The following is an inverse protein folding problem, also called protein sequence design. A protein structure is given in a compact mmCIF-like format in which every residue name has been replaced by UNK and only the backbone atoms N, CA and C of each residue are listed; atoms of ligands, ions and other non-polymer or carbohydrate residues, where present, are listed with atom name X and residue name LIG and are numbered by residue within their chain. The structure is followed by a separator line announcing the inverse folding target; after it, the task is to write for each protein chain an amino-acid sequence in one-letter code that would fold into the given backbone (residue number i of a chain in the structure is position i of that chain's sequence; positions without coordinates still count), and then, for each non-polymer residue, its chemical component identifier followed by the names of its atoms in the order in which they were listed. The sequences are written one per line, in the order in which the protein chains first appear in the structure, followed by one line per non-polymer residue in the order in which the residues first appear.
data_IF_215106987348
#
_entry.id   IF_215106987348
#
_cell.length_a   1.000
_cell.length_b   1.000
_cell.length_c   1.000
_cell.angle_alpha   90.00
_cell.angle_beta   90.00
_cell.angle_gamma   90.00
#
_symmetry.space_group_name_H-M   'P 1'
#
loop_
_entity.id
_entity.type
_entity.pdbx_description
1 polymer ?
#
# COMPACT_ATOMS: atom_id res chain seq x y z
N UNK A 1 2.74 -1.83 -31.33
CA UNK A 1 2.02 -3.21 -30.47
C UNK A 1 0.74 -2.32 -29.92
N UNK A 2 -0.58 -3.29 -30.29
CA UNK A 2 -1.93 -3.13 -29.18
C UNK A 2 -1.63 -3.02 -27.49
N UNK A 3 -2.01 -2.17 -26.74
CA UNK A 3 -2.27 -2.65 -25.13
C UNK A 3 -3.85 -1.87 -24.89
N UNK A 4 -4.09 -2.98 -24.14
CA UNK A 4 -5.30 -2.09 -23.54
C UNK A 4 -5.27 -1.31 -22.25
N UNK A 5 -6.09 -0.41 -22.08
CA UNK A 5 -5.21 0.90 -21.21
C UNK A 5 -6.70 1.39 -20.42
N UNK A 6 -6.76 1.17 -18.78
CA UNK A 6 -7.53 2.57 -18.61
C UNK A 6 -6.63 3.74 -18.52
N UNK A 7 -7.13 4.53 -18.90
CA UNK A 7 -6.74 5.97 -19.14
C UNK A 7 -7.36 7.21 -18.65
N UNK A 8 -6.69 7.96 -18.04
CA UNK A 8 -7.19 9.63 -17.74
C UNK A 8 -7.07 10.34 -18.88
N UNK A 9 -7.94 11.21 -19.15
CA UNK A 9 -7.95 12.00 -20.41
C UNK A 9 -8.61 13.81 -19.65
N UNK A 10 -8.40 13.56 -18.66
CA UNK A 10 -9.28 14.76 -18.39
C UNK A 10 -10.18 15.02 -16.54
N UNK A 11 -10.46 15.91 -16.17
CA UNK A 11 -11.02 16.14 -15.01
C UNK A 11 -12.15 14.54 -14.83
N UNK A 12 -12.39 13.70 -13.93
CA UNK A 12 -13.33 12.78 -14.28
C UNK A 12 -13.66 11.83 -15.26
N UNK A 13 -12.29 11.84 -16.04
CA UNK A 13 -12.61 11.10 -17.29
C UNK A 13 -10.97 9.84 -16.92
N UNK A 14 -11.99 9.01 -16.81
CA UNK A 14 -10.87 7.57 -16.89
C UNK A 14 -12.00 7.05 -17.34
N UNK A 15 -11.38 6.38 -18.77
CA UNK A 15 -11.92 4.91 -19.48
C UNK A 15 -11.20 3.56 -19.90
N UNK A 16 -11.77 3.00 -20.31
CA UNK A 16 -10.44 1.73 -20.97
C UNK A 16 -10.75 2.29 -22.60
N UNK A 17 -9.36 2.14 -23.19
CA UNK A 17 -9.15 2.18 -24.20
C UNK A 17 -8.08 1.23 -25.05
N UNK A 18 -8.18 1.05 -26.07
CA UNK A 18 -6.64 0.32 -26.70
C UNK A 18 -6.15 1.47 -27.31
N UNK A 19 -4.62 1.05 -27.11
CA UNK A 19 -3.64 2.06 -27.39
C UNK A 19 -2.61 1.22 -27.87
N UNK A 20 -2.19 2.32 -29.59
CA UNK A 20 -0.55 2.12 -30.37
C UNK A 20 0.41 2.47 -29.45
N UNK A 21 0.96 1.36 -28.78
CA UNK A 21 2.07 0.74 -28.02
C UNK A 21 3.31 1.32 -29.19
N UNK A 22 4.09 2.83 -29.29
CA UNK A 22 5.50 2.90 -30.13
C UNK A 22 6.27 1.86 -29.89
N UNK A 23 7.38 1.58 -31.17
CA UNK A 23 8.45 0.33 -30.86
C UNK A 23 9.23 1.30 -29.62
N UNK A 24 9.72 0.41 -28.65
CA UNK A 24 10.44 1.32 -27.87
C UNK A 24 12.01 1.34 -28.27
N UNK A 25 12.70 2.55 -27.03
CA UNK A 25 14.10 2.90 -27.68
C UNK A 25 14.87 2.01 -27.15
N UNK A 26 15.96 2.09 -27.48
CA UNK A 26 17.49 1.73 -27.04
C UNK A 26 17.77 1.67 -25.49
N UNK A 27 16.86 2.41 -24.74
CA UNK A 27 17.13 2.40 -23.45
C UNK A 27 15.54 2.26 -22.54
N UNK A 28 14.88 1.32 -23.13
CA UNK A 28 13.43 2.13 -22.86
C UNK A 28 13.03 0.04 -22.29
N UNK A 29 12.38 -0.41 -21.68
CA UNK A 29 11.67 -1.45 -21.88
C UNK A 29 10.12 -1.69 -21.77
N UNK A 30 9.96 -2.97 -22.79
CA UNK A 30 8.42 -3.13 -23.08
C UNK A 30 7.93 -3.97 -21.99
N UNK A 31 6.95 -3.86 -21.16
CA UNK A 31 6.70 -4.87 -19.98
C UNK A 31 5.21 -5.25 -19.81
N UNK A 32 5.10 -7.09 -19.87
CA UNK A 32 3.56 -7.28 -19.47
C UNK A 32 3.22 -6.93 -18.26
N UNK A 33 2.06 -6.43 -17.77
CA UNK A 33 1.52 -5.83 -16.47
C UNK A 33 0.75 -7.33 -16.08
N UNK A 34 1.12 -8.08 -15.16
CA UNK A 34 0.37 -9.10 -14.57
C UNK A 34 -0.54 -8.56 -13.44
N UNK A 35 -0.37 -7.62 -12.50
CA UNK A 35 -1.36 -7.34 -11.61
C UNK A 35 -1.09 -5.55 -11.46
N UNK A 36 -2.07 -4.94 -10.99
CA UNK A 36 -1.69 -3.36 -10.27
C UNK A 36 -2.66 -3.31 -9.52
N UNK A 37 -2.24 -2.71 -7.99
CA UNK A 37 -3.24 -2.32 -6.94
C UNK A 37 -3.64 -0.78 -7.28
N UNK A 38 -5.04 -0.02 -6.75
CA UNK A 38 -5.83 0.89 -6.93
C UNK A 38 -5.32 1.52 -5.29
N UNK A 39 -4.99 2.77 -5.63
CA UNK A 39 -4.46 3.78 -4.76
C UNK A 39 -5.57 4.70 -5.15
N UNK A 40 -5.72 5.30 -3.71
CA UNK A 40 -6.32 6.57 -2.91
C UNK A 40 -5.79 8.17 -3.81
N UNK A 41 -4.65 8.03 -3.85
CA UNK A 41 -3.93 9.31 -4.67
C UNK A 41 -4.20 9.21 -6.05
N UNK A 42 -4.57 7.63 -6.85
CA UNK A 42 -4.96 7.70 -8.18
C UNK A 42 -6.18 8.22 -8.29
N UNK A 43 -6.96 8.27 -7.26
CA UNK A 43 -8.20 8.71 -7.51
C UNK A 43 -8.42 10.47 -7.17
N UNK A 44 -7.04 10.79 -6.83
CA UNK A 44 -7.05 12.50 -6.42
C UNK A 44 -6.63 12.77 -7.54
N UNK A 45 -5.82 12.14 -8.29
CA UNK A 45 -5.46 12.34 -9.88
C UNK A 45 -6.68 12.52 -10.90
N UNK A 46 -7.57 12.15 -10.57
CA UNK A 46 -8.60 11.47 -12.01
C UNK A 46 -9.71 12.65 -11.72
N UNK A 47 -9.84 12.60 -10.29
CA UNK A 47 -11.04 13.95 -9.86
C UNK A 47 -10.44 15.19 -10.37
N UNK A 48 -9.05 15.51 -10.26
CA UNK A 48 -8.17 16.97 -10.56
C UNK A 48 -7.67 17.28 -11.81
N UNK A 49 -7.67 16.26 -12.59
CA UNK A 49 -6.97 15.88 -13.55
C UNK A 49 -5.86 16.75 -14.10
N UNK A 50 -5.87 17.29 -14.83
CA UNK A 50 -4.96 18.69 -15.35
C UNK A 50 -4.40 19.93 -14.10
N UNK A 51 -5.21 19.42 -12.98
CA UNK A 51 -5.19 20.25 -12.20
C UNK A 51 -4.18 19.98 -10.83
N UNK A 52 -4.06 18.41 -11.28
CA UNK A 52 -3.20 17.99 -10.04
C UNK A 52 -1.43 17.60 -10.56
N UNK A 53 -0.81 17.96 -9.61
CA UNK A 53 0.79 18.34 -10.05
C UNK A 53 1.30 17.27 -10.62
N UNK A 54 0.89 16.10 -10.38
CA UNK A 54 1.57 14.86 -11.27
C UNK A 54 1.18 14.80 -12.69
N UNK A 55 -0.21 15.32 -13.11
CA UNK A 55 -0.55 14.96 -14.39
C UNK A 55 -0.50 16.54 -15.21
N UNK A 56 -0.13 15.52 -16.70
CA UNK A 56 0.07 16.84 -17.54
C UNK A 56 -1.11 18.19 -17.31
N UNK A 57 -0.68 19.54 -17.75
CA UNK A 57 -1.29 20.05 -18.23
C UNK A 57 -2.32 19.85 -19.27
N UNK A 58 -1.73 19.32 -20.41
CA UNK A 58 -2.05 19.33 -21.33
C UNK A 58 -2.84 17.80 -21.73
N UNK A 59 -3.06 17.26 -20.45
CA UNK A 59 -3.95 16.20 -20.46
C UNK A 59 -5.03 15.84 -21.20
N UNK A 60 -5.29 14.70 -22.29
CA UNK A 60 -6.85 15.20 -23.05
C UNK A 60 -6.69 14.14 -23.79
N UNK A 61 -8.20 13.95 -24.43
CA UNK A 61 -8.23 12.51 -25.46
C UNK A 61 -7.15 12.13 -26.40
N UNK A 62 -6.81 13.40 -26.57
CA UNK A 62 -5.59 13.30 -27.85
C UNK A 62 -4.29 12.50 -27.23
N UNK A 63 -4.10 13.16 -25.42
CA UNK A 63 -2.56 13.18 -24.76
C UNK A 63 -3.25 12.27 -23.71
N UNK A 64 -3.98 11.46 -23.81
CA UNK A 64 -4.02 10.68 -22.31
C UNK A 64 -3.25 10.37 -21.50
N UNK A 65 -3.12 9.55 -20.59
CA UNK A 65 -2.31 9.49 -19.70
C UNK A 65 -2.80 7.49 -18.97
N UNK A 66 -1.65 6.55 -19.05
CA UNK A 66 -2.36 5.53 -18.66
C UNK A 66 -2.07 5.61 -17.10
N UNK A 67 -2.94 5.15 -16.12
CA UNK A 67 -3.42 5.20 -14.62
C UNK A 67 -2.62 3.69 -13.89
N UNK A 68 -2.43 4.01 -12.91
CA UNK A 68 -2.16 2.98 -12.19
C UNK A 68 -0.43 3.33 -12.17
N UNK A 69 -0.06 2.77 -10.47
CA UNK A 69 1.31 3.02 -10.20
C UNK A 69 1.87 1.75 -9.13
N UNK A 70 0.92 1.10 -8.52
CA UNK A 70 1.22 0.19 -7.79
C UNK A 70 1.53 -1.42 -8.73
N UNK A 71 2.33 -1.71 -9.32
CA UNK A 71 1.86 -2.50 -10.60
C UNK A 71 3.59 -3.43 -10.46
N UNK A 72 3.44 -4.44 -10.98
CA UNK A 72 4.44 -5.63 -11.27
C UNK A 72 3.93 -6.40 -12.44
N UNK A 73 4.85 -7.39 -12.99
CA UNK A 73 5.45 -8.02 -14.14
C UNK A 73 5.86 -8.56 -14.65
N UNK A 74 6.60 -8.91 -16.17
CA UNK A 74 7.22 -9.28 -16.84
C UNK A 74 7.82 -8.60 -17.94
N UNK A 75 9.27 -8.20 -17.97
CA UNK A 75 9.81 -7.87 -18.98
C UNK A 75 9.46 -8.42 -20.42
N UNK A 76 9.34 -8.01 -21.53
CA UNK A 76 8.89 -8.48 -22.87
C UNK A 76 9.77 -8.34 -23.98
N UNK A 77 10.21 -7.24 -23.77
CA UNK A 77 11.53 -6.52 -24.87
C UNK A 77 12.21 -5.76 -24.15
N UNK A 78 13.70 -5.60 -23.78
CA UNK A 78 14.59 -5.52 -23.69
C UNK A 78 15.27 -4.17 -24.95
N UNK A 79 15.37 -3.15 -24.27
CA UNK A 79 16.18 -1.91 -25.19
C UNK A 79 17.77 -2.04 -25.25
N UNK A 80 18.23 -2.09 -26.63
CA UNK A 80 19.55 -2.18 -27.01
C UNK A 80 21.08 -2.39 -25.74
N UNK A 81 20.63 -0.86 -25.39
CA UNK A 81 21.67 -0.79 -24.66
C UNK A 81 21.63 -0.99 -23.55
N UNK A 82 20.48 -1.51 -22.48
CA UNK A 82 19.85 -2.40 -21.26
C UNK A 82 19.93 -3.55 -21.68
N UNK A 83 20.58 -4.35 -22.53
CA UNK A 83 20.62 -6.21 -22.78
C UNK A 83 22.10 -6.63 -21.84
N UNK A 84 22.74 -6.08 -20.65
CA UNK A 84 23.69 -5.99 -20.00
C UNK A 84 22.95 -6.00 -18.48
N UNK A 85 22.17 -5.56 -18.50
CA UNK A 85 21.18 -5.40 -17.10
C UNK A 85 20.32 -6.30 -16.74
N UNK A 86 19.34 -6.25 -18.29
CA UNK A 86 17.76 -7.03 -17.97
C UNK A 86 17.67 -8.04 -18.95
N UNK A 87 17.01 -8.88 -18.32
CA UNK A 87 16.37 -10.21 -19.87
C UNK A 87 14.96 -10.32 -19.79
N UNK A 88 15.09 -10.70 -21.49
CA UNK A 88 13.31 -11.27 -21.43
C UNK A 88 12.83 -11.98 -20.34
N UNK A 89 11.85 -11.95 -19.75
CA UNK A 89 10.95 -12.95 -19.22
C UNK A 89 11.39 -12.83 -17.68
N UNK A 90 12.54 -11.87 -16.90
CA UNK A 90 12.68 -11.15 -15.71
C UNK A 90 11.11 -10.92 -15.19
N UNK A 91 11.17 -10.80 -14.17
CA UNK A 91 9.98 -10.48 -13.72
C UNK A 91 10.42 -9.30 -12.59
N UNK A 92 9.61 -8.23 -12.31
CA UNK A 92 9.96 -6.42 -12.42
C UNK A 92 8.72 -6.42 -11.14
N UNK A 93 8.78 -5.00 -10.09
CA UNK A 93 7.97 -4.64 -9.41
C UNK A 93 8.58 -3.55 -9.82
N UNK A 94 7.98 -2.02 -9.72
CA UNK A 94 8.04 -0.89 -9.74
C UNK A 94 7.95 -0.03 -8.76
N UNK A 95 9.24 1.05 -8.72
CA UNK A 95 9.15 2.00 -7.42
C UNK A 95 8.19 3.18 -8.29
N UNK A 96 7.47 3.96 -8.09
CA UNK A 96 6.50 5.22 -9.06
C UNK A 96 7.56 6.19 -8.35
N UNK A 97 8.01 6.02 -6.90
CA UNK A 97 8.25 7.38 -6.45
C UNK A 97 9.56 7.92 -7.50
N UNK A 98 9.90 8.80 -8.74
CA UNK A 98 11.32 8.91 -9.16
C UNK A 98 11.78 10.20 -8.68
N UNK A 99 11.33 11.03 -7.53
CA UNK A 99 11.94 12.05 -6.67
C UNK A 99 12.36 12.91 -8.14
N UNK A 100 11.60 13.42 -9.32
CA UNK A 100 11.93 14.33 -10.02
C UNK A 100 11.13 15.50 -9.82
N UNK A 101 11.93 16.76 -10.17
CA UNK A 101 11.41 18.17 -9.85
C UNK A 101 10.16 18.40 -10.27
N UNK A 102 9.90 17.83 -11.55
CA UNK A 102 8.44 17.77 -12.09
C UNK A 102 7.51 17.35 -10.98
N UNK A 103 7.68 16.81 -10.64
CA UNK A 103 6.70 15.64 -9.84
C UNK A 103 6.11 14.65 -10.81
N UNK A 104 6.63 14.25 -11.77
CA UNK A 104 6.38 13.56 -12.67
C UNK A 104 6.31 11.66 -11.87
N UNK A 105 5.96 10.57 -12.52
CA UNK A 105 5.76 9.64 -11.96
C UNK A 105 5.31 8.74 -12.91
N UNK A 106 5.34 7.35 -13.06
CA UNK A 106 4.47 6.31 -13.40
C UNK A 106 3.07 6.21 -12.92
N UNK A 107 2.08 5.96 -14.10
CA UNK A 107 0.96 5.48 -13.74
C UNK A 107 -0.19 7.61 -13.15
N UNK A 108 0.20 8.43 -13.42
CA UNK A 108 -0.01 9.92 -12.90
C UNK A 108 0.55 11.02 -14.94
N UNK A 109 1.98 10.81 -15.60
CA UNK A 109 2.30 11.54 -16.35
C UNK A 109 2.69 11.28 -17.50
N UNK A 110 2.55 9.91 -18.10
CA UNK A 110 2.84 9.10 -19.00
C UNK A 110 1.44 8.34 -19.73
N UNK A 111 2.21 8.88 -21.40
CA UNK A 111 0.68 8.29 -22.50
C UNK A 111 1.08 6.83 -22.24
N UNK A 112 2.17 6.59 -22.18
CA UNK A 112 2.20 4.91 -22.34
C UNK A 112 3.40 4.11 -21.07
N UNK A 113 2.91 4.73 -19.82
CA UNK A 113 3.65 4.53 -18.19
C UNK A 113 2.71 4.38 -17.47
N UNK A 114 2.24 3.18 -17.19
CA UNK A 114 1.41 2.58 -16.28
C UNK A 114 0.78 1.63 -16.05
N UNK A 115 0.30 0.71 -14.83
CA UNK A 115 0.18 -0.48 -14.49
C UNK A 115 -1.29 -0.75 -14.69
N UNK A 116 -2.25 0.14 -14.77
CA UNK A 116 -3.92 -0.27 -15.27
C UNK A 116 -3.78 -0.32 -17.06
N UNK A 117 -2.87 -1.33 -17.57
CA UNK A 117 -2.35 -1.90 -18.53
C UNK A 117 -2.36 -3.09 -19.23
N UNK A 118 -2.18 -3.61 -19.77
CA UNK A 118 -2.37 -5.07 -20.45
C UNK A 118 -0.40 -5.34 -20.43
N UNK A 119 -0.40 -4.06 -21.57
CA UNK A 119 1.60 -3.54 -21.63
C UNK A 119 1.79 -2.14 -21.41
N UNK A 120 3.10 -2.01 -20.85
CA UNK A 120 3.25 -0.39 -20.80
C UNK A 120 4.87 -0.53 -21.24
N UNK A 121 5.48 0.79 -21.40
CA UNK A 121 6.82 1.08 -21.82
C UNK A 121 7.26 2.03 -20.66
N UNK A 122 8.15 1.41 -19.80
CA UNK A 122 9.45 1.66 -18.76
C UNK A 122 10.34 2.78 -19.76
N UNK A 123 9.99 3.90 -19.22
CA UNK A 123 11.39 4.97 -19.98
C UNK A 123 12.10 5.01 -19.14
N UNK A 124 13.39 5.49 -20.07
CA UNK A 124 14.98 5.56 -19.98
C UNK A 124 15.06 6.61 -18.36
N UNK A 125 14.16 6.92 -17.57
CA UNK A 125 13.95 7.98 -16.71
C UNK A 125 13.98 7.03 -15.61
N UNK A 126 13.01 6.14 -15.47
CA UNK A 126 12.60 5.26 -14.34
C UNK A 126 14.00 4.09 -14.21
N UNK A 127 14.38 3.95 -15.53
CA UNK A 127 15.41 2.69 -15.51
C UNK A 127 16.91 2.98 -14.59
N UNK A 128 17.14 4.83 -15.22
CA UNK A 128 18.21 5.59 -14.37
C UNK A 128 18.20 6.03 -12.97
N UNK A 129 16.98 5.84 -12.34
CA UNK A 129 17.09 6.31 -11.20
C UNK A 129 16.68 4.53 -10.23
N UNK A 130 16.53 3.64 -10.95
CA UNK A 130 16.74 2.41 -10.74
C UNK A 130 15.28 1.93 -10.10
N UNK A 131 14.29 2.45 -10.91
CA UNK A 131 12.99 1.92 -10.34
C UNK A 131 12.12 0.63 -10.73
N UNK A 132 12.99 -0.20 -11.41
CA UNK A 132 12.58 -1.05 -12.19
C UNK A 132 13.49 -2.20 -10.92
N UNK A 133 12.73 -2.66 -10.02
CA UNK A 133 13.33 -3.75 -8.95
C UNK A 133 12.86 -5.11 -9.59
N UNK A 134 13.99 -6.26 -9.12
CA UNK A 134 13.83 -7.57 -9.67
C UNK A 134 12.70 -8.10 -8.31
N UNK A 135 11.94 -8.90 -9.14
CA UNK A 135 11.05 -9.73 -8.14
C UNK A 135 11.16 -11.00 -8.73
N UNK A 136 11.47 -11.92 -7.20
CA UNK A 136 11.79 -13.34 -7.62
C UNK A 136 10.18 -14.22 -7.17
N UNK A 137 9.60 -13.54 -6.62
CA UNK A 137 8.01 -14.40 -6.21
C UNK A 137 6.91 -14.88 -7.43
N UNK A 138 6.37 -15.55 -7.63
CA UNK A 138 5.17 -16.16 -8.59
C UNK A 138 3.88 -15.53 -7.94
N UNK A 139 3.23 -14.75 -6.99
CA UNK A 139 2.16 -14.07 -6.41
C UNK A 139 3.08 -12.34 -6.72
N UNK A 140 1.68 -12.10 -7.74
CA UNK A 140 1.95 -10.93 -8.14
C UNK A 140 0.80 -10.19 -7.51
N UNK A 141 0.04 -10.34 -6.70
CA UNK A 141 -0.49 -9.59 -5.44
C UNK A 141 0.83 -9.09 -4.61
N UNK A 142 1.31 -9.66 -4.20
CA UNK A 142 2.91 -9.12 -3.41
C UNK A 142 3.30 -8.14 -4.07
N UNK A 143 3.94 -8.29 -5.15
CA UNK A 143 4.22 -7.26 -6.36
C UNK A 143 3.61 -5.94 -6.55
N UNK A 144 2.21 -5.80 -6.41
CA UNK A 144 1.29 -4.56 -6.54
C UNK A 144 1.67 -3.87 -5.15
N UNK A 145 1.66 -4.71 -4.06
CA UNK A 145 1.38 -4.47 -3.23
C UNK A 145 2.56 -3.82 -2.13
N UNK A 146 3.59 -3.99 -2.92
CA UNK A 146 5.34 -3.69 -2.23
C UNK A 146 5.40 -2.01 -2.17
N UNK A 147 4.78 -1.27 -3.02
CA UNK A 147 4.56 0.30 -2.72
C UNK A 147 3.74 0.29 -1.78
N UNK A 148 2.52 -0.32 -1.54
CA UNK A 148 1.95 0.50 -0.20
C UNK A 148 2.28 -0.18 0.90
N UNK A 149 3.10 -1.38 1.01
CA UNK A 149 3.91 -1.99 2.12
C UNK A 149 5.01 -1.39 2.37
N UNK A 150 5.41 -0.55 1.00
CA UNK A 150 6.60 0.53 1.68
C UNK A 150 6.57 1.24 2.00
N UNK A 151 5.28 2.64 1.85
CA UNK A 151 4.75 3.48 2.45
C UNK A 151 4.53 3.03 3.69
N UNK A 152 4.32 1.81 4.58
CA UNK A 152 3.91 1.13 6.05
C UNK A 152 5.97 1.25 6.76
N UNK A 153 6.64 0.44 5.53
CA UNK A 153 8.01 -0.07 6.28
C UNK A 153 8.76 1.51 6.31
N UNK A 154 8.38 2.40 5.72
CA UNK A 154 9.37 3.87 5.56
C UNK A 154 8.79 4.38 6.58
N UNK A 155 7.28 4.69 7.28
CA UNK A 155 6.44 5.07 8.25
C UNK A 155 7.68 4.55 9.48
N UNK A 156 7.87 3.42 9.22
CA UNK A 156 9.00 2.83 11.01
C UNK A 156 9.86 3.25 10.68
N UNK A 157 10.46 3.33 9.59
CA UNK A 157 12.12 3.53 9.56
C UNK A 157 12.45 5.11 9.55
N UNK A 158 11.37 5.95 9.55
CA UNK A 158 11.33 7.31 10.34
C UNK A 158 11.33 7.54 11.25
N UNK A 159 10.55 7.21 12.00
CA UNK A 159 10.53 7.24 13.77
C UNK A 159 11.77 7.53 14.42
N UNK A 160 12.10 7.98 14.76
CA UNK A 160 13.51 7.98 15.73
C UNK A 160 13.18 8.93 17.28
N UNK A 161 14.09 8.32 17.74
CA UNK A 161 14.69 7.88 19.18
C UNK A 161 15.42 9.11 19.54
N UNK A 162 16.00 9.87 21.21
CA UNK A 162 17.58 10.75 20.80
C UNK A 162 17.96 10.22 21.95
N UNK A 163 19.62 10.52 22.44
CA UNK A 163 19.84 10.73 23.57
C UNK A 163 20.07 11.59 24.50
N UNK A 164 19.70 11.15 25.66
CA UNK A 164 19.89 12.73 26.22
C UNK A 164 21.27 13.52 26.25
N UNK A 165 21.32 14.63 25.75
CA UNK A 165 22.47 15.67 25.71
C UNK A 165 23.34 15.57 24.67
N UNK A 166 22.74 14.20 23.46
CA UNK A 166 23.82 13.96 22.53
C UNK A 166 22.58 13.95 21.06
N UNK A 167 22.98 15.07 20.58
CA UNK A 167 21.58 15.53 19.34
C UNK A 167 21.96 14.88 18.12
N UNK A 168 22.20 13.57 18.16
CA UNK A 168 21.77 12.05 17.34
C UNK A 168 20.33 11.70 16.97
N UNK A 169 19.87 11.17 15.95
CA UNK A 169 18.97 10.24 15.70
C UNK A 169 18.77 8.78 15.93
N UNK A 170 18.42 8.15 16.30
CA UNK A 170 18.59 6.83 16.39
C UNK A 170 17.02 6.43 15.46
N UNK A 171 17.35 6.23 14.16
CA UNK A 171 16.28 5.69 13.64
C UNK A 171 15.64 4.39 13.50
N UNK A 172 14.42 4.53 13.34
CA UNK A 172 13.69 3.00 13.23
C UNK A 172 12.65 3.08 15.21
N UNK A 173 12.29 2.00 15.45
CA UNK A 173 11.26 1.42 16.25
C UNK A 173 12.51 1.34 17.45
N UNK A 174 12.24 1.73 18.48
CA UNK A 174 13.07 1.52 20.02
C UNK A 174 13.13 0.17 20.21
N UNK A 175 13.85 -0.52 20.67
CA UNK A 175 14.63 -1.93 20.84
C UNK A 175 13.87 -2.31 21.86
N UNK A 176 13.03 -3.10 22.01
CA UNK A 176 11.91 -3.78 23.26
C UNK A 176 10.80 -2.60 23.30
N UNK A 177 10.72 -1.66 22.88
CA UNK A 177 9.37 -0.36 22.68
C UNK A 177 8.35 -0.86 22.93
N UNK A 178 7.48 0.02 23.25
CA UNK A 178 5.99 -0.06 23.02
C UNK A 178 5.18 0.85 21.58
N UNK A 179 4.54 0.02 21.20
CA UNK A 179 3.63 0.66 19.79
C UNK A 179 2.28 0.95 20.48
N UNK A 180 1.61 1.94 20.06
CA UNK A 180 0.71 2.35 19.53
C UNK A 180 -0.20 2.54 18.43
N UNK A 181 -0.52 1.96 17.61
CA UNK A 181 -1.08 1.97 16.26
C UNK A 181 -2.87 2.14 16.25
N UNK A 182 -2.94 3.70 15.71
CA UNK A 182 -3.99 3.95 15.99
C UNK A 182 -5.35 4.22 14.72
N UNK A 183 -6.08 4.28 14.73
CA UNK A 183 -7.22 4.05 13.88
C UNK A 183 -6.62 3.02 12.69
N UNK A 184 -6.15 1.81 13.14
CA UNK A 184 -5.43 0.65 12.50
C UNK A 184 -5.83 -0.50 12.26
N UNK A 185 -7.09 -0.52 12.22
CA UNK A 185 -7.84 -1.57 11.70
C UNK A 185 -8.18 -2.16 10.19
N UNK A 186 -7.85 -0.79 9.48
CA UNK A 186 -8.08 -0.76 8.35
C UNK A 186 -7.02 -1.10 7.59
N UNK A 187 -7.14 -1.40 6.20
CA UNK A 187 -6.09 -1.95 5.22
C UNK A 187 -4.48 -1.76 5.34
N UNK A 188 -4.18 -0.19 5.71
CA UNK A 188 -3.20 0.15 5.68
C UNK A 188 -2.45 -0.10 7.18
N UNK A 189 -3.19 0.16 8.12
CA UNK A 189 -3.52 -0.90 9.40
C UNK A 189 -2.79 -2.51 9.53
N UNK A 190 -3.75 -3.16 8.88
CA UNK A 190 -3.83 -4.53 8.45
C UNK A 190 -1.67 -4.53 8.18
N UNK A 191 -1.40 -3.80 7.26
CA UNK A 191 0.06 -4.25 6.88
C UNK A 191 0.95 -3.69 8.14
N UNK A 192 0.45 -2.93 8.43
CA UNK A 192 1.42 -1.99 9.75
C UNK A 192 1.39 -2.83 10.52
N UNK A 193 0.56 -3.50 11.63
CA UNK A 193 0.38 -4.51 12.36
C UNK A 193 0.98 -6.18 12.17
N UNK A 194 0.98 -6.47 10.77
CA UNK A 194 1.43 -7.57 10.47
C UNK A 194 3.33 -7.33 10.63
N UNK A 195 3.53 -6.22 10.33
CA UNK A 195 4.67 -5.52 9.73
C UNK A 195 5.92 -4.91 11.50
N UNK A 196 4.97 -4.62 12.36
CA UNK A 196 5.06 -4.76 13.87
C UNK A 196 5.61 -5.70 14.25
N UNK A 197 4.39 -6.81 14.26
CA UNK A 197 4.73 -8.40 15.21
C UNK A 197 5.69 -8.73 14.10
N UNK A 198 5.64 -9.28 13.01
CA UNK A 198 6.91 -10.35 11.65
C UNK A 198 7.95 -9.36 11.19
N UNK A 199 7.92 -8.00 11.51
CA UNK A 199 9.18 -7.55 10.66
C UNK A 199 10.59 -7.27 11.56
N UNK A 200 11.56 -6.61 11.14
CA UNK A 200 12.51 -6.78 11.82
C UNK A 200 12.70 -6.15 13.47
N UNK A 201 11.60 -5.46 13.71
CA UNK A 201 12.05 -5.01 15.24
C UNK A 201 10.94 -5.74 16.01
N UNK A 202 11.78 -5.46 17.38
CA UNK A 202 11.51 -6.18 18.77
C UNK A 202 10.76 -5.82 19.70
N UNK A 203 10.05 -4.98 19.36
CA UNK A 203 8.61 -4.03 20.01
C UNK A 203 8.49 -5.59 20.88
N UNK A 204 8.12 -5.03 22.07
CA UNK A 204 7.90 -5.51 23.31
C UNK A 204 6.49 -5.82 23.50
N UNK A 205 5.33 -4.46 22.87
CA UNK A 205 4.31 -4.41 23.26
C UNK A 205 3.79 -3.65 21.68
N UNK A 206 2.67 -4.47 21.25
CA UNK A 206 2.02 -3.65 20.19
C UNK A 206 0.58 -3.64 20.29
N UNK A 207 -0.08 -2.43 20.60
CA UNK A 207 -1.63 -2.13 21.02
C UNK A 207 -2.18 -1.24 19.73
N UNK A 208 -3.25 -2.48 19.41
CA UNK A 208 -3.99 -1.67 18.29
C UNK A 208 -5.11 -1.28 18.53
N UNK A 209 -5.53 -0.08 18.12
CA UNK A 209 -6.42 1.22 18.70
C UNK A 209 -7.78 1.36 17.37
N UNK A 210 -9.01 0.81 17.35
CA UNK A 210 -9.44 1.36 16.10
C UNK A 210 -11.08 2.01 17.09
N UNK A 211 -12.24 2.20 16.08
CA UNK A 211 -13.72 2.26 17.16
C UNK A 211 -14.69 1.25 16.14
N UNK A 212 -14.32 0.26 15.17
CA UNK A 212 -15.22 -0.61 14.30
C UNK A 212 -14.57 -2.20 15.29
N UNK A 213 -15.57 -2.63 16.16
CA UNK A 213 -14.90 -3.67 16.77
C UNK A 213 -14.95 -4.87 15.03
N UNK A 214 -15.89 -4.56 14.21
CA UNK A 214 -15.84 -6.03 13.40
C UNK A 214 -14.27 -5.72 12.31
N UNK A 215 -13.82 -4.52 12.36
CA UNK A 215 -12.28 -4.78 11.46
C UNK A 215 -11.35 -5.32 12.52
N UNK A 216 -11.79 -4.97 14.42
CA UNK A 216 -10.50 -5.36 14.95
C UNK A 216 -10.43 -6.73 15.12
N UNK A 217 -12.08 -7.25 15.17
CA UNK A 217 -12.28 -8.71 15.25
C UNK A 217 -11.34 -9.14 14.04
N UNK A 218 -11.43 -8.68 12.73
CA UNK A 218 -10.90 -9.49 11.50
C UNK A 218 -9.35 -9.30 11.42
N UNK A 219 -8.70 -7.87 12.07
CA UNK A 219 -7.29 -7.86 12.32
C UNK A 219 -7.03 -8.87 13.25
N UNK A 220 -7.78 -9.31 14.35
CA UNK A 220 -7.35 -10.35 15.33
C UNK A 220 -7.66 -11.61 14.65
N UNK A 221 -8.00 -12.04 13.80
CA UNK A 221 -8.62 -13.28 13.36
C UNK A 221 -6.81 -13.29 12.45
N UNK A 222 -6.93 -12.25 11.76
CA UNK A 222 -5.57 -12.39 10.50
C UNK A 222 -4.25 -12.51 11.25
N UNK A 223 -3.64 -11.73 12.17
CA UNK A 223 -2.51 -11.09 13.39
C UNK A 223 -2.66 -11.32 14.86
N UNK A 224 -3.12 -13.03 15.38
CA UNK A 224 -4.02 -13.41 16.52
C UNK A 224 -2.39 -12.72 17.51
N UNK A 225 -2.92 -12.88 18.95
CA UNK A 225 -1.97 -12.29 19.88
C UNK A 225 -1.07 -14.03 20.32
N UNK A 226 -1.92 -14.88 20.19
CA UNK A 226 -1.03 -15.96 20.04
C UNK A 226 0.17 -15.91 18.97
N UNK A 227 0.37 -16.35 18.02
CA UNK A 227 1.08 -16.05 16.71
C UNK A 227 2.10 -14.98 17.40
N UNK A 228 1.46 -13.67 17.52
CA UNK A 228 2.61 -12.56 18.01
C UNK A 228 3.28 -12.75 19.14
N UNK A 229 3.12 -13.50 20.24
CA UNK A 229 3.68 -14.22 21.11
C UNK A 229 4.88 -14.70 21.44
N UNK A 230 4.55 -15.44 20.02
CA UNK A 230 5.75 -16.79 19.42
C UNK A 230 7.00 -16.15 19.23
N UNK A 231 6.54 -14.31 18.51
CA UNK A 231 7.96 -13.48 18.04
C UNK A 231 8.30 -12.71 19.43
N UNK A 232 7.82 -13.01 20.44
CA UNK A 232 7.68 -12.03 21.43
C UNK A 232 7.20 -10.42 21.75
N UNK A 233 6.15 -10.77 21.03
CA UNK A 233 5.42 -9.60 20.75
C UNK A 233 3.95 -9.54 21.65
N UNK A 234 3.82 -8.60 22.65
CA UNK A 234 2.30 -8.59 23.45
C UNK A 234 1.39 -7.89 22.60
N UNK A 235 0.18 -8.55 21.58
CA UNK A 235 -0.58 -8.07 20.92
C UNK A 235 -2.17 -7.53 21.46
N UNK A 236 -2.20 -6.42 21.67
CA UNK A 236 -3.48 -6.40 21.89
C UNK A 236 -4.26 -5.14 21.47
N UNK A 237 -5.80 -5.96 20.96
CA UNK A 237 -6.59 -4.99 20.26
C UNK A 237 -7.47 -4.41 20.95
N UNK A 238 -8.05 -2.93 21.18
CA UNK A 238 -8.55 -2.28 21.98
C UNK A 238 -9.59 -1.40 21.06
N UNK A 239 -10.66 -1.36 21.44
CA UNK A 239 -12.19 -0.87 20.70
C UNK A 239 -12.19 0.40 21.87
N UNK A 240 -11.85 1.47 21.70
CA UNK A 240 -11.98 3.11 22.32
C UNK A 240 -13.44 3.38 21.88
N UNK A 241 -14.12 3.00 21.16
CA UNK A 241 -15.77 3.87 20.90
C UNK A 241 -16.04 3.94 22.17
N UNK A 242 -16.86 4.98 22.24
CA UNK A 242 -17.66 5.63 23.21
C UNK A 242 -16.68 5.82 24.71
N UNK A 243 -15.64 5.50 24.73
CA UNK A 243 -14.62 5.75 25.66
C UNK A 243 -14.10 7.38 26.21
N UNK A 244 -14.34 7.76 27.31
CA UNK A 244 -14.12 8.96 27.77
C UNK A 244 -12.82 9.08 27.92
N UNK A 245 -12.39 7.62 28.72
CA UNK A 245 -10.99 7.43 29.61
C UNK A 245 -9.83 6.95 28.98
N UNK A 246 -10.23 7.16 27.21
CA UNK A 246 -9.39 5.89 26.38
C UNK A 246 -7.97 6.08 26.74
N UNK A 247 -7.41 7.66 27.01
CA UNK A 247 -5.70 7.74 26.66
C UNK A 247 -5.67 7.47 28.32
N UNK A 248 -5.95 7.36 29.49
CA UNK A 248 -5.60 6.35 30.63
C UNK A 248 -5.61 4.93 30.51
N UNK A 249 -6.60 4.53 29.78
CA UNK A 249 -6.96 2.86 29.85
C UNK A 249 -5.56 2.75 28.96
N UNK A 250 -5.42 3.25 27.81
CA UNK A 250 -4.36 2.88 26.78
C UNK A 250 -2.70 2.83 27.75
N UNK A 251 -2.86 3.81 28.37
CA UNK A 251 -1.37 4.24 29.19
C UNK A 251 -1.52 3.47 30.75
N UNK A 252 -2.24 2.88 30.75
CA UNK A 252 -2.57 1.49 32.03
C UNK A 252 -1.79 0.68 31.49
N UNK A 253 -2.14 -0.07 30.09
CA UNK A 253 -1.65 -1.26 29.53
C UNK A 253 -0.50 -1.02 29.55
N UNK A 254 0.52 -0.15 29.19
CA UNK A 254 1.66 0.14 29.61
C UNK A 254 2.41 0.74 30.65
N UNK A 255 1.57 0.13 31.82
CA UNK A 255 2.21 0.52 33.13
C UNK A 255 2.09 1.83 33.62
N UNK A 256 1.64 2.86 32.48
CA UNK A 256 1.33 4.03 33.18
C UNK A 256 2.35 5.14 32.44
N UNK A 257 3.39 4.50 31.47
CA UNK A 257 4.33 5.25 31.23
C UNK A 257 4.19 6.02 29.98
N UNK A 258 3.70 6.15 29.13
CA UNK A 258 3.04 6.12 27.44
C UNK A 258 4.18 4.62 26.94
N UNK A 259 3.58 5.60 25.69
CA UNK A 259 4.24 4.35 24.39
C UNK A 259 5.95 5.18 23.62
N UNK A 260 6.62 4.13 23.43
CA UNK A 260 7.48 4.59 22.64
C UNK A 260 7.28 5.55 21.26
N UNK A 261 6.36 4.62 20.69
CA UNK A 261 5.88 5.21 19.28
C UNK A 261 4.16 5.13 19.32
N UNK A 262 3.43 6.20 18.34
CA UNK A 262 2.60 6.10 18.19
C UNK A 262 2.12 6.66 16.89
N UNK A 263 1.81 5.63 16.18
CA UNK A 263 1.23 6.14 14.30
C UNK A 263 -0.09 6.14 14.74
N UNK A 264 -0.17 6.95 13.42
CA UNK A 264 -1.81 7.32 13.05
C UNK A 264 -2.49 6.84 11.82
N UNK A 265 -3.26 6.20 11.60
CA UNK A 265 -3.48 5.57 10.30
C UNK A 265 -4.88 6.54 10.12
N UNK A 266 -5.52 7.24 10.73
CA UNK A 266 -6.80 8.08 10.27
C UNK A 266 -6.52 9.52 10.25
N UNK A 267 -6.95 10.63 9.24
CA UNK A 267 -6.95 12.09 9.66
C UNK A 267 -8.15 12.80 10.74
N UNK A 268 -7.84 12.38 11.34
CA UNK A 268 -9.09 12.76 12.30
C UNK A 268 -8.31 13.71 13.23
N UNK A 269 -8.46 14.99 13.73
CA UNK A 269 -7.97 15.48 14.47
C UNK A 269 -8.01 15.09 16.60
N UNK A 270 -8.93 14.75 16.65
CA UNK A 270 -9.39 14.33 18.08
C UNK A 270 -8.06 12.60 18.09
N UNK A 271 -7.91 11.93 17.30
CA UNK A 271 -7.16 10.75 17.32
C UNK A 271 -5.42 11.01 17.06
N UNK A 272 -5.25 12.31 16.82
CA UNK A 272 -4.20 12.84 16.72
C UNK A 272 -3.84 13.29 18.56
N UNK A 273 -4.33 13.95 18.87
CA UNK A 273 -4.58 14.85 20.28
C UNK A 273 -4.32 13.35 21.14
N UNK A 274 -4.83 12.54 20.67
CA UNK A 274 -4.38 10.98 21.84
C UNK A 274 -3.66 10.68 21.50
N UNK A 275 -2.89 10.81 20.52
CA UNK A 275 -1.40 9.69 20.27
C UNK A 275 -0.51 10.59 20.59
N UNK A 276 -0.55 11.98 20.74
CA UNK A 276 0.09 12.98 21.59
C UNK A 276 0.62 12.77 23.02
N UNK A 277 -1.25 12.53 23.86
CA UNK A 277 -1.06 12.44 24.86
C UNK A 277 -0.75 10.71 25.42
N UNK A 278 -0.54 9.68 24.38
CA UNK A 278 -0.17 8.72 24.79
C UNK A 278 1.48 8.23 24.81
N UNK A 279 2.09 9.36 23.98
CA UNK A 279 3.94 9.39 24.45
C UNK A 279 4.15 9.11 25.52
N UNK A 280 5.34 8.33 25.76
CA UNK A 280 6.10 8.56 26.98
C UNK A 280 7.34 9.70 26.63
N UNK A 281 8.30 9.42 27.59
CA UNK A 281 9.73 10.30 27.53
C UNK A 281 10.21 9.79 26.07
N UNK A 282 10.52 10.81 25.38
CA UNK A 282 11.52 10.24 24.04
C UNK A 282 10.87 9.57 23.13
N UNK A 283 9.20 10.07 23.49
CA UNK A 283 8.29 9.25 22.28
C UNK A 283 8.34 9.94 20.99
N UNK A 284 7.76 9.24 20.03
CA UNK A 284 7.86 9.72 18.67
C UNK A 284 6.17 9.23 18.07
N UNK A 285 5.75 10.83 17.72
CA UNK A 285 4.33 10.42 16.97
C UNK A 285 4.64 9.94 14.91
N UNK A 286 4.16 9.10 14.72
CA UNK A 286 4.55 9.11 13.00
C UNK A 286 2.72 9.12 12.98
N UNK A 287 2.79 10.19 12.02
CA UNK A 287 1.72 10.52 11.50
C UNK A 287 1.35 10.19 9.91
N UNK A 288 0.89 9.15 10.01
CA UNK A 288 0.97 8.28 8.66
C UNK A 288 0.05 8.18 7.84
N UNK A 289 -0.96 8.97 8.53
CA UNK A 289 -2.23 9.53 7.31
C UNK A 289 -2.41 10.48 6.77
N UNK A 290 -2.79 10.47 5.36
CA UNK A 290 -2.73 11.49 4.16
C UNK A 290 -4.06 11.86 4.09
N UNK A 291 -4.00 13.49 4.92
CA UNK A 291 -5.35 14.68 4.87
C UNK A 291 -4.91 15.25 3.78
N UNK A 292 -6.51 15.65 2.85
CA UNK A 292 -6.78 15.83 1.86
C UNK A 292 -7.00 17.84 1.84
N UNK A 293 -6.92 18.13 2.77
CA UNK A 293 -7.00 19.52 3.44
C UNK A 293 -5.59 20.04 3.46
N UNK A 294 -5.06 21.27 3.10
CA UNK A 294 -3.74 21.28 3.48
C UNK A 294 -3.82 21.96 4.44
N UNK A 295 -4.67 22.60 5.27
CA UNK A 295 -5.29 23.66 6.55
C UNK A 295 -5.11 22.52 7.68
N UNK A 296 -5.36 21.03 7.48
CA UNK A 296 -4.90 20.05 8.50
C UNK A 296 -4.35 20.16 9.93
N UNK A 297 -4.91 21.02 10.73
CA UNK A 297 -4.20 20.57 12.39
C UNK A 297 -4.72 19.93 13.14
N UNK A 298 -3.52 19.90 14.37
CA UNK A 298 -4.37 19.54 15.82
C UNK A 298 -3.28 20.10 16.43
N UNK A 299 -4.21 20.07 17.95
CA UNK A 299 -3.36 20.84 19.43
C UNK A 299 -2.60 19.36 19.43
N UNK A 300 -1.49 19.93 19.78
CA UNK A 300 0.03 19.52 20.88
C UNK A 300 0.09 19.88 22.01
N UNK A 301 0.59 18.87 23.21
CA UNK A 301 1.16 19.31 24.75
C UNK A 301 2.48 19.53 24.06
N UNK A 302 2.97 20.68 24.12
CA UNK A 302 3.87 21.67 23.93
C UNK A 302 5.48 21.17 25.46
N UNK A 303 4.44 21.32 26.40
CA UNK A 303 4.85 20.69 27.88
C UNK A 303 5.82 19.75 27.40
N UNK A 304 5.10 18.39 27.22
CA UNK A 304 5.87 16.86 26.46
C UNK A 304 6.87 17.23 25.64
N UNK A 305 6.82 18.12 24.91
CA UNK A 305 8.23 18.15 23.46
C UNK A 305 9.03 18.80 24.26
N UNK A 306 8.86 20.04 25.36
CA UNK A 306 10.01 20.67 26.14
C UNK A 306 10.62 19.72 27.59
N UNK A 307 9.61 18.65 28.01
CA UNK A 307 10.24 17.95 28.88
C UNK A 307 10.17 16.80 29.25
N UNK A 308 9.83 16.10 28.02
CA UNK A 308 9.21 14.33 27.79
C UNK A 308 10.13 14.40 26.84
N UNK A 309 11.11 15.47 25.56
CA UNK A 309 11.13 15.26 24.20
C UNK A 309 10.51 14.47 23.56
N UNK A 310 9.34 14.57 23.58
CA UNK A 310 8.30 14.26 22.50
C UNK A 310 8.34 14.19 21.49
N UNK A 311 8.61 13.75 20.06
CA UNK A 311 8.47 14.28 18.79
C UNK A 311 7.64 13.81 17.78
N UNK A 312 7.64 14.54 16.61
CA UNK A 312 6.61 14.42 15.41
C UNK A 312 7.30 13.86 14.24
N UNK A 313 7.28 13.22 13.25
CA UNK A 313 7.72 12.83 11.85
C UNK A 313 6.61 12.56 11.14
N UNK A 314 6.75 12.05 9.77
CA UNK A 314 5.64 11.71 8.90
C UNK A 314 6.33 11.38 7.27
N UNK A 315 5.80 10.29 6.68
CA UNK A 315 5.93 10.30 5.27
C UNK A 315 5.22 10.33 4.30
N UNK A 316 5.71 10.79 3.11
CA UNK A 316 4.87 10.26 1.75
C UNK A 316 5.91 9.52 0.95
N UNK A 317 4.92 8.11 1.12
CA UNK A 317 5.44 7.04 0.29
C UNK A 317 6.47 6.29 0.92
N UNK A 318 7.42 5.68 0.42
CA UNK A 318 8.63 4.60 0.64
C UNK A 318 9.33 4.55 -0.14
N UNK A 319 10.99 4.36 0.49
CA UNK A 319 12.34 4.56 -0.55
C UNK A 319 12.26 3.22 -1.72
N UNK A 320 13.22 2.99 -2.06
CA UNK A 320 13.44 1.69 -2.93
C UNK A 320 14.01 0.48 -1.83
N UNK A 321 14.63 0.85 -0.86
CA UNK A 321 15.35 0.15 -0.06
C UNK A 321 13.70 -0.44 0.53
N UNK A 322 13.19 0.25 1.38
CA UNK A 322 11.77 0.05 2.06
C UNK A 322 10.69 -0.92 0.89
N UNK A 323 10.69 -0.99 -0.12
CA UNK A 323 9.86 -1.72 -1.77
C UNK A 323 10.95 -3.12 -1.24
N UNK A 324 12.43 -2.94 -1.53
CA UNK A 324 13.42 -4.39 -1.54
C UNK A 324 12.91 -5.09 -0.38
N UNK A 325 12.86 -4.24 0.96
CA UNK A 325 12.65 -5.03 2.18
C UNK A 325 11.29 -5.38 2.41
N UNK A 326 10.11 -4.59 1.76
CA UNK A 326 8.73 -5.69 1.85
C UNK A 326 8.55 -6.62 0.89
N UNK A 327 9.32 -6.76 -0.46
CA UNK A 327 9.71 -7.82 -1.42
C UNK A 327 10.41 -9.07 -0.23
N UNK A 328 11.50 -8.99 -0.08
CA UNK A 328 12.15 -9.99 1.06
C UNK A 328 11.32 -10.18 2.06
N UNK A 329 10.67 -9.33 2.66
CA UNK A 329 10.02 -10.35 4.06
C UNK A 329 8.28 -10.53 3.69
N UNK A 330 7.87 -10.48 2.50
CA UNK A 330 6.65 -11.30 1.70
C UNK A 330 7.27 -12.49 1.25
N UNK A 331 8.19 -12.83 0.62
CA UNK A 331 8.90 -13.49 -0.19
C UNK A 331 9.54 -15.00 0.72
N UNK A 332 10.26 -14.68 2.14
CA UNK A 332 10.26 -15.22 3.31
C UNK A 332 9.08 -15.66 3.65
N UNK A 333 7.76 -15.27 3.56
CA UNK A 333 6.90 -15.44 4.86
C UNK A 333 6.32 -15.11 5.66
N UNK A 334 7.21 -13.82 5.91
CA UNK A 334 7.30 -12.97 7.11
C UNK A 334 5.80 -11.96 7.35
N UNK A 335 5.76 -11.65 6.77
CA UNK A 335 4.59 -10.72 6.46
C UNK A 335 3.82 -10.95 5.05
N UNK A 336 2.48 -10.40 5.27
CA UNK A 336 1.60 -11.17 4.41
C UNK A 336 0.69 -10.04 3.87
N UNK A 337 1.40 -8.85 2.63
CA UNK A 337 0.46 -8.10 2.48
C UNK A 337 -1.40 -8.30 1.51
N UNK A 338 -1.20 -9.54 1.48
CA UNK A 338 -3.17 -9.63 1.03
C UNK A 338 -3.83 -9.49 2.12
N UNK A 339 -3.33 -9.27 3.33
CA UNK A 339 -4.39 -8.99 4.74
C UNK A 339 -5.03 -7.83 3.56
N UNK A 340 -4.26 -6.72 3.00
CA UNK A 340 -4.67 -5.73 2.50
C UNK A 340 -5.80 -5.83 1.49
N UNK A 341 -5.86 -6.73 0.89
CA UNK A 341 -6.79 -6.76 -0.20
C UNK A 341 -8.27 -7.85 0.32
N UNK A 342 -9.13 -6.74 -0.23
CA UNK A 342 -10.49 -7.19 0.16
C UNK A 342 -11.42 -7.29 -1.21
N UNK A 343 -10.56 -6.68 -2.41
CA UNK A 343 -11.60 -6.96 -3.90
C UNK A 343 -10.56 -7.27 -5.23
N UNK A 344 -10.90 -7.93 -6.12
CA UNK A 344 -10.42 -8.07 -7.26
C UNK A 344 -11.27 -7.67 -8.32
N UNK A 345 -10.97 -7.57 -9.53
CA UNK A 345 -10.94 -6.89 -10.89
C UNK A 345 -10.16 -7.22 -11.73
N UNK A 346 -10.66 -7.19 -13.02
CA UNK A 346 -9.99 -6.67 -14.67
C UNK A 346 -9.82 -5.52 -15.15
N UNK A 347 -9.51 -5.15 -16.16
CA UNK A 347 -9.09 -3.80 -16.61
C UNK A 347 -10.51 -3.34 -16.81
N UNK A 348 -11.37 -3.57 -17.10
CA UNK A 348 -12.58 -3.03 -17.42
C UNK A 348 -13.33 -2.45 -16.01
N UNK A 349 -13.17 -2.61 -14.77
CA UNK A 349 -13.27 -2.58 -14.00
C UNK A 349 -12.76 -1.32 -13.26
N UNK A 350 -11.22 -1.02 -13.97
CA UNK A 350 -10.54 -0.59 -13.40
C UNK A 350 -10.82 1.55 -13.51
N UNK A 351 -11.73 1.65 -14.20
CA UNK A 351 -12.13 3.38 -14.33
C UNK A 351 -13.26 3.47 -13.02
N UNK A 352 -14.42 2.84 -13.07
CA UNK A 352 -15.50 2.89 -12.23
C UNK A 352 -14.53 2.67 -10.64
N UNK A 353 -13.94 1.43 -10.76
CA UNK A 353 -13.09 1.33 -9.23
C UNK A 353 -12.07 2.67 -8.78
N UNK A 354 -11.57 3.66 -9.60
CA UNK A 354 -10.84 4.43 -9.62
C UNK A 354 -11.59 5.62 -9.14
N UNK A 355 -12.64 5.93 -10.29
CA UNK A 355 -13.87 7.18 -9.85
C UNK A 355 -14.59 7.40 -8.59
N UNK A 356 -15.30 5.85 -8.00
CA UNK A 356 -15.56 5.78 -7.06
C UNK A 356 -14.94 5.03 -5.65
N UNK A 357 -13.30 5.43 -6.15
CA UNK A 357 -12.70 4.28 -4.82
C UNK A 357 -13.40 4.87 -3.16
N UNK A 358 -13.23 5.80 -3.12
CA UNK A 358 -13.61 6.41 -1.62
C UNK A 358 -15.40 5.70 -1.02
N UNK A 359 -15.84 5.55 -2.06
CA UNK A 359 -17.57 4.91 -1.75
C UNK A 359 -17.55 3.82 -1.88
N UNK A 360 -15.96 2.69 -2.65
CA UNK A 360 -16.08 0.83 -2.51
C UNK A 360 -15.53 0.88 -0.48
N UNK A 361 -16.21 -0.11 0.27
CA UNK A 361 -16.00 -0.13 1.40
C UNK A 361 -14.17 -1.48 0.82
N UNK A 362 -14.04 -1.62 2.54
CA UNK A 362 -12.86 -2.82 2.21
C UNK A 362 -11.50 -1.36 2.25
N UNK A 363 -10.82 -2.94 1.61
CA UNK A 363 -9.19 -2.23 1.27
C UNK A 363 -8.53 -2.19 0.13
N UNK A 364 -7.75 -2.67 -0.03
CA UNK A 364 -7.16 -2.76 -1.81
C UNK A 364 -7.82 -3.56 -2.33
N UNK A 365 -7.89 -3.00 -3.53
CA UNK A 365 -8.90 -3.55 -4.94
C UNK A 365 -7.51 -4.04 -5.74
N UNK A 366 -7.03 -5.36 -6.51
CA UNK A 366 -6.48 -5.35 -7.02
C UNK A 366 -7.41 -5.36 -8.88
N UNK A 367 -6.57 -4.70 -9.92
CA UNK A 367 -6.18 -5.21 -11.01
C UNK A 367 -5.46 -5.90 -12.11
N UNK A 368 -5.93 -7.01 -12.76
CA UNK A 368 -5.58 -7.80 -13.37
C UNK A 368 -5.70 -7.35 -14.77
N UNK A 369 -4.95 -6.65 -15.36
CA UNK A 369 -5.16 -6.18 -16.76
C UNK A 369 -5.44 -7.16 -17.94
N UNK A 370 -5.01 -8.68 -17.72
CA UNK A 370 -5.15 -9.15 -18.62
C UNK A 370 -6.48 -10.15 -18.89
N UNK A 371 -7.51 -9.83 -17.78
CA UNK A 371 -8.93 -10.48 -17.77
C UNK A 371 -9.76 -9.18 -17.65
N UNK A 372 -11.32 -9.64 -18.12
CA UNK A 372 -12.55 -8.69 -18.23
C UNK A 372 -13.24 -9.70 -16.64
N UNK A 373 -13.23 -8.95 -15.89
CA UNK A 373 -13.67 -8.86 -14.48
C UNK A 373 -14.28 -7.91 -14.16
N UNK A 374 -15.62 -7.90 -13.83
CA UNK A 374 -16.13 -6.57 -12.46
C UNK A 374 -15.30 -7.07 -11.39
N UNK A 375 -15.58 -5.41 -10.71
CA UNK A 375 -14.90 -5.69 -9.11
C UNK A 375 -15.57 -6.48 -7.88
N UNK A 376 -15.02 -7.50 -8.17
CA UNK A 376 -15.52 -8.06 -6.81
C UNK A 376 -14.93 -8.30 -5.47
N UNK A 377 -15.93 -8.22 -4.55
CA UNK A 377 -15.41 -8.49 -3.14
C UNK A 377 -15.25 -10.23 -3.23
N UNK A 378 -14.37 -10.36 -2.26
CA UNK A 378 -13.66 -11.44 -1.99
C UNK A 378 -14.77 -12.25 -1.20
N UNK A 379 -15.37 -11.11 -0.28
CA UNK A 379 -16.66 -11.69 0.95
C UNK A 379 -17.92 -11.98 -0.24
N UNK A 380 -17.76 -12.03 -1.06
CA UNK A 380 -19.21 -12.45 -1.89
C UNK A 380 -18.69 -13.80 -2.58
N UNK A 381 -17.76 -14.11 -3.37
CA UNK A 381 -16.99 -15.35 -3.33
C UNK A 381 -18.29 -16.47 -3.72
N UNK A 382 -18.72 -17.25 -2.02
CA UNK A 382 -19.17 -17.71 -1.55
C UNK A 382 -20.96 -17.86 -2.18
N UNK A 383 -21.15 -16.73 -1.88
CA UNK A 383 -22.54 -16.38 -2.62
C UNK A 383 -22.57 -16.49 -4.14
N UNK A 384 -21.34 -15.79 -5.19
CA UNK A 384 -21.68 -15.94 -6.81
C UNK A 384 -21.25 -17.35 -7.15
N UNK A 385 -19.99 -18.30 -6.05
CA UNK A 385 -20.21 -19.63 -6.85
C UNK A 385 -20.84 -20.26 -6.55
N UNK A 386 -22.49 -19.52 -6.40
CA UNK A 386 -24.16 -20.38 -6.15
C UNK A 386 -24.21 -21.04 -7.41
N UNK A 387 -23.92 -20.09 -8.24
CA UNK A 387 -24.18 -19.63 -9.99
C UNK A 387 -23.35 -19.71 -10.73
N UNK A 388 -22.06 -19.36 -10.46
CA UNK A 388 -20.63 -19.73 -11.24
C UNK A 388 -19.63 -20.30 -10.37
N UNK A 389 -19.14 -21.57 -11.16
CA UNK A 389 -17.90 -22.62 -10.62
C UNK A 389 -16.94 -21.92 -10.37
N UNK A 390 -16.76 -20.86 -11.20
CA UNK A 390 -15.11 -20.06 -11.04
C UNK A 390 -15.15 -19.54 -9.26
N UNK A 391 -16.26 -18.85 -9.11
CA UNK A 391 -16.23 -18.59 -7.98
C UNK A 391 -16.57 -18.99 -6.73
N UNK A 392 -17.05 -20.50 -7.43
CA UNK A 392 -17.00 -21.22 -6.45
C UNK A 392 -15.76 -21.98 -5.78
N UNK A 393 -14.94 -21.83 -6.33
CA UNK A 393 -13.57 -22.59 -6.75
C UNK A 393 -12.79 -20.97 -5.97
N UNK A 394 -12.89 -20.17 -6.07
CA UNK A 394 -12.34 -18.74 -5.56
C UNK A 394 -12.74 -19.03 -4.06
N UNK A 395 -14.29 -19.10 -3.88
CA UNK A 395 -14.33 -19.39 -2.49
C UNK A 395 -13.95 -20.40 -1.39
N UNK A 396 -13.48 -21.81 -2.35
CA UNK A 396 -12.79 -22.42 -1.15
C UNK A 396 -11.41 -22.99 -1.17
N UNK A 397 -10.89 -22.14 -2.44
CA UNK A 397 -9.57 -21.57 -2.09
C UNK A 397 -9.44 -20.29 -0.84
N UNK A 398 -9.83 -19.55 -0.94
CA UNK A 398 -10.29 -18.13 -0.07
C UNK A 398 -10.29 -18.61 1.53
N UNK A 399 -11.52 -19.61 1.63
CA UNK A 399 -11.79 -19.85 2.92
C UNK A 399 -10.61 -20.60 3.79
N UNK A 400 -10.08 -21.71 3.30
CA UNK A 400 -8.85 -22.11 3.95
C UNK A 400 -7.69 -20.90 4.44
N UNK A 401 -7.44 -19.58 3.76
CA UNK A 401 -6.64 -18.65 4.09
C UNK A 401 -7.48 -17.27 5.00
N UNK A 402 -8.49 -17.50 5.55
CA UNK A 402 -9.77 -16.90 6.41
C UNK A 402 -10.09 -15.76 5.90
N UNK A 403 -10.53 -16.00 4.14
CA UNK A 403 -10.85 -15.20 3.17
C UNK A 403 -10.15 -14.16 3.13
N UNK A 404 -8.85 -14.69 2.54
CA UNK A 404 -7.77 -13.54 2.51
C UNK A 404 -7.12 -14.39 0.96
N UNK A 405 -7.13 -13.03 -0.16
CA UNK A 405 -6.63 -13.57 -1.32
C UNK A 405 -5.39 -13.84 -1.33
N UNK A 406 -4.73 -14.95 -2.26
CA UNK A 406 -3.63 -15.82 -2.19
C UNK A 406 -3.30 -16.39 -3.35
N UNK A 407 -1.80 -16.85 -3.44
CA UNK A 407 -1.18 -17.21 -4.77
C UNK A 407 -2.14 -18.69 -5.75
N UNK A 408 -2.44 -19.60 -4.90
CA UNK A 408 -3.33 -20.30 -5.47
C UNK A 408 -4.70 -19.63 -5.79
N UNK A 409 -4.97 -18.74 -5.15
CA UNK A 409 -6.38 -17.99 -5.57
C UNK A 409 -6.23 -17.30 -7.42
N UNK A 410 -4.92 -16.68 -6.86
CA UNK A 410 -4.61 -16.10 -8.21
C UNK A 410 -4.41 -16.71 -9.42
N UNK A 411 -3.16 -17.70 -8.90
CA UNK A 411 -3.52 -18.62 -10.17
C UNK A 411 -4.53 -19.18 -10.28
N UNK A 412 -5.42 -19.74 -9.81
CA UNK A 412 -6.21 -20.18 -10.57
C UNK A 412 -7.31 -19.28 -11.24
N UNK A 413 -7.20 -18.12 -10.98
CA UNK A 413 -8.29 -17.13 -11.72
C UNK A 413 -7.63 -16.69 -12.97
N UNK A 414 -6.32 -16.34 -12.85
CA UNK A 414 -5.92 -16.25 -14.14
C UNK A 414 -5.46 -17.18 -15.14
N UNK A 415 -4.99 -18.33 -14.77
CA UNK A 415 -5.62 -19.85 -15.16
C UNK A 415 -7.03 -20.01 -15.93
N UNK A 416 -7.99 -19.52 -15.46
CA UNK A 416 -9.72 -19.59 -15.79
C UNK A 416 -9.84 -18.40 -16.77
N UNK A 417 -9.51 -17.64 -16.53
CA UNK A 417 -9.67 -16.38 -17.38
C UNK A 417 -9.07 -15.61 -18.40
N UNK A 418 -7.20 -16.24 -18.66
CA UNK A 418 -6.55 -15.50 -19.42
C UNK A 418 -7.03 -15.71 -20.37
N UNK A 419 -6.92 -15.07 -21.91
CA UNK A 419 -6.66 -15.51 -23.21
C UNK A 419 -6.08 -16.72 -23.30
N UNK A 420 -6.60 -17.76 -23.71
CA UNK A 420 -5.46 -18.81 -24.51
C UNK A 420 -4.49 -18.08 -25.11
N UNK A 421 -3.29 -18.56 -25.26
CA UNK A 421 -2.28 -17.83 -25.37
C UNK A 421 -2.05 -18.44 -27.09
#
# INVERSE_FOLDING_TARGET
MKATAAVLSGKNEVYVKEVDLPEIGEEELLVKVVSNSVCLSTYKAAIRGGDHKRVPDDVSKEHPVITGHEFGGYIVKVGEKLKNQFEVGEKFVLQPAMGLPSGYSAGYSYEYYGGNATYCIIPKVSIDLGCVLPYKGDYFANASLAEPMSCIIGAFHATYHTTPYVYEHQMGLKDGGSVALLGCAGPMGLGAIDYAVHGPYNSKRVVVVDIDEARLERAKLLINPEDAAKNGVELIYVNTKDNDHAVEDLKNLNGGKGYDEAFVFAPVKPLIEMADHLLGNDGCLNFFAGPTDNEFSANFNFYNVHYESTHICGTSGGSTGDMLESLKLSEEGKINPSYMITHIGGINAAPDTILNLPKIPGGKKLIYPHINLELTAIEDFEKLGKDNEMFAELARICKKNHNVWCEEAEKYLLKTMAPEE
#
